data_IF_939412815201
#
_entry.id   IF_939412815201
#
_cell.length_a   1.000
_cell.length_b   1.000
_cell.length_c   1.000
_cell.angle_alpha   90.00
_cell.angle_beta   90.00
_cell.angle_gamma   90.00
#
_symmetry.space_group_name_H-M   'P 1'
#
loop_
_entity.id
_entity.type
_entity.pdbx_description
1 polymer ?
#
# COMPACT_ATOMS: atom_id res chain seq x y z
N UNK A 1 -35.14 22.24 -1.52
CA UNK A 1 -33.88 22.58 0.31
C UNK A 1 -32.69 21.89 0.02
N UNK A 2 -31.72 22.86 0.65
CA UNK A 2 -30.58 22.14 0.44
C UNK A 2 -30.24 20.91 1.51
N UNK A 3 -30.03 19.94 1.50
CA UNK A 3 -29.80 18.51 2.15
C UNK A 3 -28.95 18.34 3.13
N UNK A 4 -28.68 17.55 4.27
CA UNK A 4 -27.07 17.53 5.05
C UNK A 4 -26.98 16.37 4.98
N UNK A 5 -25.73 16.61 4.55
CA UNK A 5 -24.69 15.05 4.63
C UNK A 5 -25.33 14.46 5.43
N UNK A 6 -25.40 12.89 5.26
CA UNK A 6 -25.51 11.75 6.10
C UNK A 6 -24.54 11.20 7.23
N UNK A 7 -23.03 11.69 6.65
CA UNK A 7 -21.62 11.44 7.17
C UNK A 7 -21.50 12.66 8.26
N UNK A 8 -21.41 13.63 8.00
CA UNK A 8 -21.02 14.74 8.83
C UNK A 8 -21.99 15.60 9.07
N UNK A 9 -22.74 15.68 8.73
CA UNK A 9 -24.01 17.00 9.24
C UNK A 9 -24.00 17.80 8.36
N UNK A 10 -22.49 18.48 7.56
CA UNK A 10 -23.30 19.52 7.30
C UNK A 10 -23.78 19.72 5.58
N UNK A 11 -24.39 21.23 5.56
CA UNK A 11 -25.07 21.43 4.69
C UNK A 11 -24.35 21.49 3.16
N UNK A 12 -24.94 20.26 2.32
CA UNK A 12 -24.71 20.00 0.70
C UNK A 12 -25.09 21.13 -0.06
N UNK A 13 -24.32 21.53 -0.66
CA UNK A 13 -24.32 22.67 -1.84
C UNK A 13 -24.47 22.14 -3.28
N UNK A 14 -24.91 22.80 -3.88
CA UNK A 14 -25.85 22.52 -5.47
C UNK A 14 -24.41 21.26 -6.14
N UNK A 15 -23.27 21.72 -5.95
CA UNK A 15 -22.14 20.58 -6.85
C UNK A 15 -21.29 19.94 -5.97
N UNK A 16 -21.28 19.64 -4.56
CA UNK A 16 -21.00 19.17 -3.62
C UNK A 16 -21.60 18.11 -3.29
N UNK A 17 -22.82 17.47 -3.94
CA UNK A 17 -23.76 15.99 -3.25
C UNK A 17 -23.15 15.12 -3.96
N UNK A 18 -22.65 13.82 -3.11
CA UNK A 18 -22.90 12.54 -3.79
C UNK A 18 -23.39 11.54 -3.18
N UNK A 19 -24.52 10.86 -4.29
CA UNK A 19 -24.88 9.96 -3.65
C UNK A 19 -24.17 8.35 -3.42
N UNK A 20 -24.90 8.10 -2.44
CA UNK A 20 -24.48 6.66 -1.30
C UNK A 20 -25.00 5.67 -1.38
N UNK A 21 -24.92 4.58 -0.17
CA UNK A 21 -26.27 3.37 -0.72
C UNK A 21 -27.37 4.16 0.58
N UNK A 22 -28.73 4.56 0.62
CA UNK A 22 -29.43 4.66 1.20
C UNK A 22 -28.99 6.19 1.26
N UNK A 23 -28.47 7.10 1.10
CA UNK A 23 -28.74 8.70 1.25
C UNK A 23 -27.61 10.06 0.62
N UNK A 24 -27.14 10.38 1.32
CA UNK A 24 -26.00 11.40 0.02
C UNK A 24 -24.97 11.86 1.10
N UNK A 25 -23.68 12.64 0.27
CA UNK A 25 -22.36 12.38 1.32
C UNK A 25 -21.81 13.99 0.42
N UNK A 26 -21.10 14.57 1.18
CA UNK A 26 -20.85 15.63 0.55
C UNK A 26 -19.07 15.25 -0.15
N UNK A 27 -18.68 16.22 -0.43
CA UNK A 27 -17.46 15.71 -1.19
C UNK A 27 -16.32 15.39 -0.42
N UNK A 28 -15.93 16.04 0.78
CA UNK A 28 -15.22 15.64 1.71
C UNK A 28 -15.15 14.60 2.45
N UNK A 29 -16.50 13.69 2.55
CA UNK A 29 -16.99 12.45 3.16
C UNK A 29 -16.73 11.63 1.78
N UNK A 30 -17.53 11.96 0.98
CA UNK A 30 -17.05 10.92 -0.04
C UNK A 30 -15.76 10.31 -0.31
N UNK A 31 -14.87 11.41 -0.60
CA UNK A 31 -13.52 11.20 -1.35
C UNK A 31 -12.52 10.33 -0.39
N UNK A 32 -13.17 10.04 0.99
CA UNK A 32 -12.38 8.89 1.79
C UNK A 32 -12.50 7.53 1.34
N UNK A 33 -13.33 7.01 0.39
CA UNK A 33 -13.35 5.71 -0.92
C UNK A 33 -13.52 6.00 -1.72
N UNK A 34 -13.19 5.14 -3.03
CA UNK A 34 -13.47 5.41 -4.31
C UNK A 34 -14.71 4.55 -4.12
N UNK A 35 -15.11 3.55 -3.79
CA UNK A 35 -16.30 3.13 -3.45
C UNK A 35 -17.50 3.62 -2.68
N UNK A 36 -17.70 5.28 -3.02
CA UNK A 36 -18.46 5.90 -2.12
C UNK A 36 -20.33 5.60 -2.48
N UNK A 37 -19.85 5.78 -3.73
CA UNK A 37 -21.24 5.72 -4.58
C UNK A 37 -22.37 3.97 -3.67
N UNK A 38 -21.63 2.78 -3.39
CA UNK A 38 -21.96 1.79 -2.94
C UNK A 38 -21.93 1.36 -1.94
N UNK A 39 -21.23 2.69 -0.48
CA UNK A 39 -20.71 2.28 0.55
C UNK A 39 -22.07 2.92 1.44
N UNK A 40 -22.15 2.44 2.54
CA UNK A 40 -23.62 3.74 3.32
C UNK A 40 -22.93 4.28 4.21
N UNK A 41 -23.78 5.35 4.53
CA UNK A 41 -23.60 6.57 5.25
C UNK A 41 -22.30 6.29 6.84
N UNK A 42 -23.05 4.84 7.85
CA UNK A 42 -22.86 5.06 8.91
C UNK A 42 -21.03 3.74 8.33
N UNK A 43 -20.78 3.33 7.37
CA UNK A 43 -18.74 2.91 7.32
C UNK A 43 -18.59 4.14 6.36
N UNK A 44 -19.25 4.59 5.73
CA UNK A 44 -18.39 6.05 5.22
C UNK A 44 -17.99 7.28 6.54
N UNK A 45 -18.59 7.42 7.71
CA UNK A 45 -18.20 7.60 9.02
C UNK A 45 -17.12 6.89 9.55
N UNK A 46 -16.93 6.10 9.72
CA UNK A 46 -16.00 4.96 9.84
C UNK A 46 -14.86 5.21 9.52
N UNK A 47 -14.54 5.21 7.93
CA UNK A 47 -13.64 5.54 7.07
C UNK A 47 -13.55 7.24 7.09
N UNK A 48 -14.40 8.01 7.34
CA UNK A 48 -13.62 9.08 8.01
C UNK A 48 -13.03 10.01 8.83
N UNK A 49 -13.75 9.22 10.07
CA UNK A 49 -13.06 9.25 11.25
C UNK A 49 -11.46 8.73 11.64
N UNK A 50 -11.27 7.41 10.66
CA UNK A 50 -9.77 7.35 10.51
C UNK A 50 -9.32 7.97 9.87
N UNK A 51 -9.56 8.50 8.75
CA UNK A 51 -8.98 9.46 7.35
C UNK A 51 -8.51 11.07 8.61
N UNK A 52 -8.98 11.53 9.08
CA UNK A 52 -9.24 12.07 10.15
C UNK A 52 -8.18 12.06 11.28
N UNK A 53 -8.06 10.58 12.29
CA UNK A 53 -7.11 10.21 12.67
C UNK A 53 -5.78 10.30 12.33
N UNK A 54 -5.70 10.02 11.02
CA UNK A 54 -4.06 10.08 10.63
C UNK A 54 -3.73 10.88 10.39
N UNK A 55 -4.93 12.08 9.67
CA UNK A 55 -4.08 12.96 9.32
C UNK A 55 -3.63 13.98 10.92
N UNK A 56 -3.89 14.03 11.81
CA UNK A 56 -3.99 14.69 13.41
C UNK A 56 -2.99 14.07 13.41
N UNK A 57 -2.55 12.63 13.59
CA UNK A 57 -0.91 11.72 14.14
C UNK A 57 0.11 12.13 13.24
N UNK A 58 -0.05 12.61 11.90
CA UNK A 58 0.82 11.94 11.31
C UNK A 58 2.11 12.74 12.11
N UNK A 59 3.40 12.94 11.63
CA UNK A 59 4.46 12.87 12.21
C UNK A 59 5.66 12.69 11.30
N UNK A 60 6.09 13.79 10.16
CA UNK A 60 7.33 13.70 9.46
C UNK A 60 8.20 13.16 10.11
N UNK A 61 8.99 12.34 10.17
CA UNK A 61 10.27 11.89 9.94
C UNK A 61 11.02 12.00 9.11
N UNK A 62 10.86 11.60 7.84
CA UNK A 62 11.68 11.90 6.72
C UNK A 62 10.40 12.11 5.35
N UNK A 63 11.71 11.98 3.93
CA UNK A 63 11.16 12.74 2.86
C UNK A 63 11.75 11.87 2.24
N UNK A 64 11.22 11.27 1.30
CA UNK A 64 11.43 11.16 -0.58
C UNK A 64 10.84 12.26 -1.49
N UNK A 65 12.12 12.65 -1.93
CA UNK A 65 12.02 14.08 -2.77
C UNK A 65 12.62 13.85 -4.28
N UNK A 66 11.54 14.04 -5.13
CA UNK A 66 12.75 14.19 -6.73
C UNK A 66 12.45 15.41 -7.06
N UNK A 67 13.66 15.86 -7.66
CA UNK A 67 13.80 17.36 -8.49
C UNK A 67 12.70 17.70 -8.92
N UNK A 68 12.05 17.23 -9.73
CA UNK A 68 10.54 17.46 -10.74
C UNK A 68 9.18 16.57 -9.88
N UNK A 69 8.86 17.00 -9.44
CA UNK A 69 7.38 16.84 -8.79
C UNK A 69 6.86 16.13 -7.56
N UNK A 70 7.34 14.35 -8.05
CA UNK A 70 6.88 13.22 -7.30
C UNK A 70 7.80 13.25 -5.67
N UNK A 71 6.91 13.04 -4.48
CA UNK A 71 7.34 12.82 -3.40
C UNK A 71 6.60 12.22 -2.78
N UNK A 72 7.70 10.98 -1.85
CA UNK A 72 6.84 10.21 -0.26
C UNK A 72 7.30 10.99 0.52
N UNK A 73 6.15 11.25 1.59
CA UNK A 73 6.35 12.08 2.63
C UNK A 73 5.89 11.08 4.08
N UNK A 74 6.82 10.70 4.62
CA UNK A 74 6.88 9.51 5.71
C UNK A 74 6.77 9.71 7.12
N UNK A 75 6.16 9.09 8.11
CA UNK A 75 6.47 8.73 9.54
C UNK A 75 6.73 7.69 9.40
N UNK A 76 8.09 7.36 10.57
CA UNK A 76 8.57 6.13 10.33
C UNK A 76 8.04 6.14 12.12
N UNK A 77 7.69 6.61 12.82
CA UNK A 77 6.80 6.72 14.34
C UNK A 77 5.49 5.98 14.24
N UNK A 78 5.06 6.77 13.49
CA UNK A 78 3.46 5.96 13.73
C UNK A 78 3.43 5.04 12.04
N UNK A 79 4.42 5.08 11.37
CA UNK A 79 4.69 4.02 9.95
C UNK A 79 3.35 4.63 9.45
N UNK A 80 2.81 5.84 9.34
CA UNK A 80 2.66 6.54 7.96
C UNK A 80 2.92 6.70 6.45
N UNK A 81 2.35 7.46 5.42
CA UNK A 81 2.93 7.88 4.34
C UNK A 81 2.19 8.69 3.67
N UNK A 82 2.45 9.40 2.81
CA UNK A 82 1.50 10.20 1.63
C UNK A 82 2.36 10.28 0.44
N UNK A 83 1.63 11.01 -0.82
CA UNK A 83 2.29 11.73 -1.63
C UNK A 83 2.15 12.75 -2.15
N UNK A 84 2.44 13.48 -1.35
CA UNK A 84 2.70 15.26 -1.65
C UNK A 84 3.98 15.46 -0.89
N UNK A 85 4.88 16.65 -1.20
CA UNK A 85 5.87 17.24 -0.89
C UNK A 85 5.67 18.11 0.06
N UNK A 86 4.34 18.63 0.76
CA UNK A 86 4.18 19.67 2.14
C UNK A 86 4.25 18.54 3.04
N UNK A 87 4.61 19.41 4.36
CA UNK A 87 5.74 19.28 5.39
C UNK A 87 3.74 18.40 6.38
N UNK A 88 3.20 19.17 6.28
CA UNK A 88 1.61 19.26 6.48
C UNK A 88 0.44 18.53 5.67
N UNK A 89 -0.26 17.38 5.85
CA UNK A 89 -0.67 16.81 5.29
C UNK A 89 -2.21 18.12 5.18
N UNK A 90 -2.74 17.99 3.90
CA UNK A 90 -3.95 19.10 3.60
C UNK A 90 -5.01 17.86 4.13
N UNK A 91 -6.17 19.12 4.49
CA UNK A 91 -7.20 18.33 5.06
C UNK A 91 -8.05 17.19 4.01
N UNK A 92 -7.54 17.18 2.33
CA UNK A 92 -7.67 16.17 1.48
C UNK A 92 -6.61 14.92 1.39
N UNK A 93 -5.65 15.54 2.00
CA UNK A 93 -4.44 14.22 1.54
C UNK A 93 -4.73 12.72 2.38
N UNK A 94 -4.55 11.99 1.63
CA UNK A 94 -4.64 10.44 1.80
C UNK A 94 -3.48 10.04 2.37
N UNK A 95 -3.79 9.61 3.75
CA UNK A 95 -2.10 9.00 4.72
C UNK A 95 -2.40 7.43 4.63
N UNK A 96 -1.72 6.58 4.37
CA UNK A 96 -1.53 5.58 4.00
C UNK A 96 -0.74 4.73 4.74
N UNK A 97 -0.92 3.27 5.85
CA UNK A 97 -0.13 2.85 6.46
C UNK A 97 1.25 2.17 5.89
N UNK A 98 1.80 1.47 6.49
CA UNK A 98 2.98 0.71 5.52
C UNK A 98 2.57 0.04 5.40
N UNK A 99 1.27 -0.95 6.02
CA UNK A 99 0.84 -1.86 6.19
C UNK A 99 0.03 -2.57 5.20
N UNK A 100 -0.56 -1.27 4.41
CA UNK A 100 -1.58 -1.39 3.52
C UNK A 100 -0.77 -1.17 2.44
N UNK A 101 0.19 -1.27 2.86
CA UNK A 101 1.07 -1.71 0.83
C UNK A 101 1.12 -3.00 0.71
N UNK A 102 0.35 -3.42 -0.57
CA UNK A 102 -0.40 -5.00 -1.15
C UNK A 102 1.13 -5.26 -1.96
N UNK A 103 1.09 -4.61 -3.16
CA UNK A 103 2.09 -5.17 -4.16
C UNK A 103 2.75 -3.71 -4.78
N UNK A 104 3.56 -3.84 -5.59
CA UNK A 104 3.80 -2.73 -6.36
C UNK A 104 4.57 -3.28 -7.78
N UNK A 105 4.40 -2.60 -9.23
CA UNK A 105 4.76 -3.69 -10.40
C UNK A 105 5.59 -2.25 -11.13
N UNK A 106 6.61 -2.50 -11.84
CA UNK A 106 7.33 -2.03 -12.44
C UNK A 106 7.32 -1.43 -13.88
N UNK A 107 6.60 -1.14 -14.39
CA UNK A 107 6.53 -1.30 -16.36
C UNK A 107 7.54 -0.59 -17.08
N UNK A 108 8.31 -1.51 -18.08
CA UNK A 108 8.77 -0.80 -19.08
C UNK A 108 8.25 -0.67 -20.17
N UNK A 109 8.23 0.55 -21.22
CA UNK A 109 7.77 0.28 -22.50
C UNK A 109 8.04 -0.62 -23.25
N UNK A 110 9.45 -1.50 -23.28
CA UNK A 110 9.70 -2.62 -23.90
C UNK A 110 8.54 -3.65 -23.66
N UNK A 111 8.14 -3.82 -22.63
CA UNK A 111 7.40 -5.26 -22.48
C UNK A 111 7.51 -5.55 -21.33
N UNK A 112 8.71 -5.43 -20.61
CA UNK A 112 9.45 -5.84 -19.03
C UNK A 112 8.56 -5.62 -17.78
N UNK A 113 7.94 -6.52 -17.50
CA UNK A 113 7.43 -6.19 -15.75
C UNK A 113 7.89 -7.26 -14.57
N UNK A 114 8.47 -5.99 -13.55
CA UNK A 114 8.80 -7.02 -12.51
C UNK A 114 7.60 -6.55 -11.28
N UNK A 115 7.07 -7.35 -10.70
CA UNK A 115 5.99 -7.43 -9.45
C UNK A 115 6.36 -7.85 -8.34
N UNK A 116 6.64 -7.03 -7.21
CA UNK A 116 6.38 -7.54 -5.95
C UNK A 116 5.43 -7.41 -5.29
N UNK A 117 4.88 -8.55 -4.57
CA UNK A 117 3.65 -9.29 -3.57
C UNK A 117 3.86 -9.00 -2.25
N UNK A 118 3.65 -9.36 -1.43
CA UNK A 118 2.90 -9.83 -0.28
C UNK A 118 3.35 -11.45 -0.39
N UNK A 119 4.83 -11.69 0.28
CA UNK A 119 5.16 -13.23 -0.23
C UNK A 119 5.73 -13.46 -1.29
N UNK A 120 6.62 -12.68 -2.07
CA UNK A 120 7.46 -12.92 -3.31
C UNK A 120 7.23 -12.07 -4.56
N UNK A 121 8.77 -12.13 -4.96
CA UNK A 121 9.20 -11.31 -6.03
C UNK A 121 8.63 -12.60 -7.74
N UNK A 122 7.92 -11.92 -8.24
CA UNK A 122 7.70 -12.36 -9.46
C UNK A 122 8.69 -11.63 -11.01
N UNK A 123 9.10 -12.05 -11.66
CA UNK A 123 9.66 -11.41 -12.69
C UNK A 123 9.21 -11.99 -14.21
N UNK A 124 8.52 -11.09 -14.98
CA UNK A 124 8.12 -11.69 -16.01
C UNK A 124 8.23 -10.54 -17.45
N UNK A 125 9.30 -11.25 -17.90
CA UNK A 125 9.58 -10.55 -19.25
C UNK A 125 8.78 -11.13 -20.50
N UNK A 126 8.13 -10.29 -20.40
CA UNK A 126 7.03 -10.53 -21.50
C UNK A 126 7.50 -9.72 -22.51
N UNK A 127 8.56 -10.68 -23.24
CA UNK A 127 9.03 -10.49 -24.88
C UNK A 127 7.78 -11.30 -25.75
N UNK A 128 6.97 -10.27 -26.79
CA UNK A 128 6.20 -11.06 -27.37
C UNK A 128 5.47 -12.82 -27.27
N UNK A 129 4.07 -13.03 -27.48
CA UNK A 129 3.07 -13.77 -27.12
C UNK A 129 3.05 -14.53 -26.11
N UNK A 130 2.16 -13.46 -25.10
CA UNK A 130 1.19 -14.76 -24.53
C UNK A 130 -0.37 -13.68 -24.32
N UNK A 131 -1.03 -13.94 -25.41
CA UNK A 131 -2.45 -12.94 -25.62
C UNK A 131 -3.10 -14.83 -25.18
N UNK A 132 -4.12 -14.69 -24.25
CA UNK A 132 -5.14 -16.35 -23.87
C UNK A 132 -5.35 -17.03 -25.03
N UNK A 133 -5.17 -18.11 -24.35
CA UNK A 133 -6.70 -19.14 -25.22
C UNK A 133 -6.63 -19.52 -26.73
N UNK A 134 -5.66 -18.98 -27.31
CA UNK A 134 -5.76 -19.76 -29.14
C UNK A 134 -4.39 -19.26 -29.63
N UNK A 135 -3.81 -20.56 -30.00
CA UNK A 135 -2.44 -20.38 -30.77
C UNK A 135 -2.16 -19.35 -32.03
N UNK A 136 -0.95 -18.54 -31.85
CA UNK A 136 -0.62 -18.40 -33.30
C UNK A 136 0.97 -19.30 -33.35
N UNK A 137 0.77 -19.77 -34.43
CA UNK A 137 2.01 -20.30 -35.57
C UNK A 137 3.18 -20.17 -36.19
N UNK A 138 3.90 -20.23 -35.94
CA UNK A 138 5.00 -20.52 -36.82
C UNK A 138 5.90 -19.38 -37.46
N UNK A 139 7.66 -18.82 -37.41
CA UNK A 139 8.02 -18.73 -38.77
C UNK A 139 9.25 -17.46 -38.58
N UNK A 140 10.20 -17.98 -38.57
CA UNK A 140 11.55 -16.93 -38.98
C UNK A 140 11.16 -15.96 -40.54
N UNK A 141 11.38 -14.78 -39.87
CA UNK A 141 11.76 -13.88 -40.70
C UNK A 141 12.41 -12.39 -40.09
N UNK A 142 13.85 -12.28 -40.74
CA UNK A 142 14.70 -11.27 -40.45
C UNK A 142 13.62 -10.01 -40.26
N UNK A 143 13.31 -9.02 -39.03
CA UNK A 143 13.40 -7.84 -39.38
C UNK A 143 14.69 -7.41 -38.15
N UNK A 144 15.35 -6.33 -39.30
CA UNK A 144 16.65 -5.70 -39.02
C UNK A 144 16.19 -4.35 -38.30
N UNK A 145 16.08 -4.73 -36.57
CA UNK A 145 15.01 -3.59 -36.05
C UNK A 145 16.49 -2.78 -35.84
N UNK A 146 16.16 -1.97 -36.82
CA UNK A 146 17.01 -0.27 -36.16
C UNK A 146 16.64 0.11 -35.22
N UNK A 147 17.07 0.09 -34.23
CA UNK A 147 17.13 0.36 -32.95
C UNK A 147 17.12 2.30 -32.46
N UNK A 148 15.65 2.01 -33.31
CA UNK A 148 15.23 3.68 -32.27
C UNK A 148 15.48 3.67 -31.19
N UNK A 149 16.27 4.26 -30.43
CA UNK A 149 15.87 4.86 -29.02
C UNK A 149 14.51 5.17 -28.51
N UNK A 150 14.35 4.14 -28.38
CA UNK A 150 12.40 4.16 -27.55
C UNK A 150 12.97 5.07 -26.14
N UNK A 151 12.97 6.03 -26.16
CA UNK A 151 12.51 6.62 -24.88
C UNK A 151 11.43 5.25 -23.75
N UNK A 152 12.14 4.23 -23.10
CA UNK A 152 11.82 3.55 -22.55
C UNK A 152 11.09 4.34 -21.60
N UNK A 153 9.42 4.22 -21.52
CA UNK A 153 8.90 5.31 -20.08
C UNK A 153 8.63 3.88 -19.11
N UNK A 154 9.26 4.22 -18.05
CA UNK A 154 9.11 3.60 -16.94
C UNK A 154 7.86 4.12 -15.51
N UNK A 155 7.09 3.28 -15.84
CA UNK A 155 6.16 3.70 -14.38
C UNK A 155 6.00 3.01 -13.41
N UNK A 156 6.03 2.96 -12.26
CA UNK A 156 5.44 2.28 -11.01
C UNK A 156 4.14 2.31 -10.85
N UNK A 157 3.73 1.18 -10.44
CA UNK A 157 1.53 0.72 -9.93
C UNK A 157 1.64 0.38 -8.48
N UNK A 158 1.94 1.31 -7.59
CA UNK A 158 1.66 0.48 -6.16
C UNK A 158 -0.21 0.13 -6.11
N UNK A 159 -0.40 -0.93 -5.22
CA UNK A 159 -1.44 -1.31 -4.82
C UNK A 159 -1.49 -1.48 -3.55
N UNK A 160 -2.67 -0.85 -2.98
CA UNK A 160 -3.07 -1.17 -1.72
C UNK A 160 -3.90 -1.38 -1.21
N UNK A 161 -4.18 -2.43 0.04
CA UNK A 161 -5.53 -2.91 0.70
C UNK A 161 -5.48 -1.92 1.89
N UNK A 162 -6.43 -0.64 1.49
CA UNK A 162 -6.47 0.04 2.81
C UNK A 162 -7.86 -0.13 3.55
N UNK A 163 -8.11 0.36 4.72
CA UNK A 163 -9.45 0.72 5.80
C UNK A 163 -10.66 1.02 4.65
N UNK A 164 -10.32 1.55 3.56
CA UNK A 164 -11.67 2.62 2.86
C UNK A 164 -11.65 1.52 1.53
N UNK A 165 -10.79 0.07 1.52
CA UNK A 165 -10.80 -0.47 0.00
C UNK A 165 -9.49 -0.62 -0.62
N UNK A 166 -9.48 -1.39 -1.93
CA UNK A 166 -8.08 -1.26 -2.66
C UNK A 166 -8.44 0.02 -3.50
N UNK A 167 -6.61 0.85 -3.50
CA UNK A 167 -6.13 1.53 -4.11
C UNK A 167 -5.02 1.63 -4.86
N UNK A 168 -5.00 2.45 -5.88
CA UNK A 168 -4.04 2.14 -7.11
C UNK A 168 -3.53 3.54 -7.07
N UNK A 169 -2.19 3.33 -7.09
CA UNK A 169 -1.43 5.10 -7.25
C UNK A 169 -0.45 4.76 -8.35
N UNK A 170 -0.32 5.15 -9.46
CA UNK A 170 0.98 4.95 -10.53
C UNK A 170 1.89 6.31 -10.15
N UNK A 171 2.93 6.34 -10.40
CA UNK A 171 4.30 6.81 -10.19
C UNK A 171 5.49 6.57 -11.60
N UNK A 172 5.76 8.23 -12.06
CA UNK A 172 5.98 8.00 -13.63
C UNK A 172 7.85 8.35 -13.27
N UNK A 173 7.77 9.30 -12.29
CA UNK A 173 9.19 9.85 -12.23
C UNK A 173 10.41 8.53 -11.33
N UNK A 174 11.48 8.33 -12.77
CA UNK A 174 12.41 7.15 -12.75
C UNK A 174 13.42 8.28 -11.42
N UNK A 175 13.70 9.16 -11.07
CA UNK A 175 14.92 9.48 -10.10
C UNK A 175 14.71 9.39 -9.14
N UNK A 176 13.19 9.06 -8.54
CA UNK A 176 13.16 8.23 -7.71
C UNK A 176 12.62 6.87 -6.94
N UNK A 177 12.42 6.83 -8.58
CA UNK A 177 11.69 4.86 -8.47
C UNK A 177 12.70 4.24 -7.50
N UNK A 178 13.96 4.42 -7.71
CA UNK A 178 14.85 3.39 -6.70
C UNK A 178 14.85 3.76 -5.27
N UNK A 179 14.39 4.77 -4.79
CA UNK A 179 14.34 5.57 -3.40
C UNK A 179 12.86 4.88 -2.57
N UNK A 180 11.74 5.19 -3.73
CA UNK A 180 10.54 4.55 -3.93
C UNK A 180 10.61 2.80 -3.66
N UNK A 181 11.60 2.55 -4.33
CA UNK A 181 11.11 0.70 -4.67
C UNK A 181 12.23 0.55 -3.08
N UNK A 182 12.85 0.67 -2.41
CA UNK A 182 13.54 0.70 -1.36
C UNK A 182 12.54 0.96 0.29
N UNK A 183 11.68 1.82 -0.05
CA UNK A 183 11.12 2.07 0.82
C UNK A 183 9.55 0.88 0.72
N UNK A 184 9.54 1.13 -0.43
CA UNK A 184 7.98 -0.13 -0.37
C UNK A 184 8.79 -1.66 -0.11
N UNK A 185 9.44 -1.62 -0.60
CA UNK A 185 10.41 -3.19 0.02
C UNK A 185 10.07 -3.21 1.34
N UNK A 186 10.77 -2.10 2.16
CA UNK A 186 10.55 -1.91 3.82
C UNK A 186 8.92 -2.48 4.07
N UNK A 187 8.02 -1.75 3.72
CA UNK A 187 6.76 -1.33 4.05
C UNK A 187 6.24 -3.13 3.58
N UNK A 188 6.81 -3.82 2.90
CA UNK A 188 6.31 -5.17 2.50
C UNK A 188 6.91 -6.40 3.57
N UNK A 189 8.13 -5.93 3.52
CA UNK A 189 8.95 -7.64 3.88
C UNK A 189 8.84 -6.90 5.82
N UNK A 190 9.06 -5.95 5.81
CA UNK A 190 8.60 -5.36 7.69
C UNK A 190 6.72 -5.96 8.03
N UNK A 191 6.04 -5.83 7.05
CA UNK A 191 4.43 -6.12 7.23
C UNK A 191 4.44 -7.38 7.95
N UNK A 192 5.58 -7.82 8.83
CA UNK A 192 5.35 -9.13 9.82
C UNK A 192 4.86 -8.25 11.28
N UNK A 193 4.34 -8.75 12.16
CA UNK A 193 3.99 -7.47 13.65
C UNK A 193 5.05 -7.84 14.23
N UNK A 194 5.40 -5.89 14.52
CA UNK A 194 6.08 -5.54 15.62
C UNK A 194 5.33 -4.91 16.52
N UNK A 195 5.14 -5.88 17.39
CA UNK A 195 4.20 -5.96 18.47
C UNK A 195 5.19 -4.51 19.29
N UNK A 196 4.44 -3.38 19.68
CA UNK A 196 5.13 -2.20 20.68
C UNK A 196 5.40 -2.85 21.49
N UNK A 197 6.22 -3.19 22.44
CA UNK A 197 6.24 -3.56 23.60
C UNK A 197 5.05 -2.82 24.66
N UNK A 198 3.48 -3.16 24.59
CA UNK A 198 2.77 -2.92 26.04
C UNK A 198 2.96 -4.01 26.95
N UNK A 199 3.20 -3.49 28.61
CA UNK A 199 3.62 -4.15 29.28
C UNK A 199 2.72 -5.64 29.26
N UNK A 200 3.22 -6.87 29.37
CA UNK A 200 2.10 -7.76 29.57
C UNK A 200 2.20 -8.53 28.15
N UNK A 201 3.33 -9.40 27.97
CA UNK A 201 3.57 -10.77 27.40
C UNK A 201 2.84 -12.12 27.99
N UNK A 202 2.07 -12.15 27.18
CA UNK A 202 1.56 -14.01 27.27
C UNK A 202 2.18 -14.26 27.19
N UNK A 203 2.78 -15.83 27.97
CA UNK A 203 2.89 -16.86 27.80
C UNK A 203 3.16 -17.63 26.54
N UNK A 204 1.85 -17.29 26.39
CA UNK A 204 1.29 -18.56 24.78
C UNK A 204 2.60 -17.34 23.42
N UNK A 205 2.69 -16.04 23.18
CA UNK A 205 3.09 -15.06 23.04
C UNK A 205 4.94 -15.43 22.64
N UNK A 206 5.41 -16.07 23.60
CA UNK A 206 6.70 -16.33 24.02
C UNK A 206 7.09 -17.40 23.42
N UNK A 207 6.57 -18.37 23.57
CA UNK A 207 6.59 -19.69 23.14
C UNK A 207 6.14 -19.69 21.58
N UNK A 208 5.15 -18.74 20.92
CA UNK A 208 5.80 -18.36 19.45
C UNK A 208 6.90 -17.76 18.97
N UNK A 209 7.43 -17.01 19.63
CA UNK A 209 9.16 -16.60 19.46
C UNK A 209 9.63 -17.39 19.70
N UNK A 210 9.87 -18.20 20.09
CA UNK A 210 10.55 -19.28 20.04
C UNK A 210 10.51 -20.53 19.21
N UNK A 211 9.08 -20.90 18.90
CA UNK A 211 8.83 -21.53 17.62
C UNK A 211 9.47 -20.95 16.38
N UNK A 212 8.88 -19.95 15.85
CA UNK A 212 9.77 -18.96 14.92
C UNK A 212 11.51 -19.27 15.02
N UNK A 213 11.88 -18.80 16.34
CA UNK A 213 13.45 -19.19 16.31
C UNK A 213 14.09 -20.54 15.67
N UNK A 214 13.50 -21.57 16.44
CA UNK A 214 13.52 -23.02 15.57
C UNK A 214 13.42 -23.39 14.17
N UNK A 215 11.83 -23.22 13.85
CA UNK A 215 11.63 -23.30 12.59
C UNK A 215 12.09 -22.34 11.53
N UNK A 216 12.94 -20.99 11.83
CA UNK A 216 14.33 -20.35 10.81
C UNK A 216 15.42 -21.16 11.23
N UNK A 217 15.96 -22.24 12.13
CA UNK A 217 17.22 -22.78 12.21
C UNK A 217 18.27 -21.67 13.12
N UNK A 218 17.62 -21.08 13.59
CA UNK A 218 18.65 -20.16 14.82
C UNK A 218 19.02 -21.06 15.99
N UNK A 219 17.72 -21.93 16.28
CA UNK A 219 17.92 -22.35 17.69
C UNK A 219 17.55 -24.20 17.76
N UNK A 220 18.23 -24.62 18.45
CA UNK A 220 17.81 -26.43 18.01
C UNK A 220 16.53 -26.84 18.56
N UNK A 221 16.26 -27.68 18.29
CA UNK A 221 14.80 -28.44 18.70
C UNK A 221 14.67 -28.79 20.58
N UNK A 222 15.56 -29.02 20.94
CA UNK A 222 15.93 -29.10 22.06
C UNK A 222 16.13 -27.80 23.30
N UNK A 223 17.17 -26.75 22.42
CA UNK A 223 16.71 -25.45 23.24
C UNK A 223 15.64 -25.19 23.08
N UNK A 224 14.60 -25.41 22.30
CA UNK A 224 12.93 -24.51 22.05
C UNK A 224 12.42 -25.45 23.41
N UNK A 225 12.40 -26.77 23.32
CA UNK A 225 11.69 -27.56 24.15
C UNK A 225 12.08 -26.79 25.74
N UNK A 226 13.44 -27.02 25.86
CA UNK A 226 13.92 -26.25 27.22
C UNK A 226 13.06 -24.97 27.53
N UNK A 227 13.26 -24.12 26.80
CA UNK A 227 12.72 -22.71 27.09
C UNK A 227 10.90 -22.71 27.22
N UNK A 228 10.29 -23.75 26.34
CA UNK A 228 9.18 -23.95 26.50
C UNK A 228 8.51 -24.24 27.97
N UNK A 229 9.00 -25.22 28.53
CA UNK A 229 9.07 -26.07 29.90
C UNK A 229 9.57 -24.80 30.89
N UNK A 230 10.28 -24.10 30.79
CA UNK A 230 10.61 -22.47 31.44
C UNK A 230 9.42 -21.59 31.47
N UNK A 231 8.85 -21.93 30.56
CA UNK A 231 7.60 -20.71 29.84
C UNK A 231 6.69 -21.13 30.93
N UNK A 232 5.87 -22.50 30.86
CA UNK A 232 5.04 -23.24 30.83
C UNK A 232 5.04 -23.37 32.84
N UNK A 233 6.50 -23.33 33.58
CA UNK A 233 6.37 -23.31 34.50
C UNK A 233 6.09 -24.87 35.16
N UNK A 234 6.77 -26.09 34.35
CA UNK A 234 6.59 -27.25 34.30
C UNK A 234 7.87 -27.74 34.21
#
# INVERSE_FOLDING_TARGET
MAGTCDVCGNKLGLFNTFSISGGYACKDCANVCISYATTDAETLKKYKEEFDSRISRFKKTNQLISLIGDSVTIDDTNRFFYFDPSKVPSKNTFIYSFDEVYSYEIKETDGTTVTKTKGGITRAAVGGLVFGGAGAVVGAATAKTETTKKNVETYMIISFNTYSGKKQKMFKNQAILVHVRSFLDKCIDESTPKVIPSAGTSTADEILKFKNLMDAGVITPEEFEAKKKQLLNL
#
